data_IF_020747486332
#
_entry.id   IF_020747486332
#
_cell.length_a   1.000
_cell.length_b   1.000
_cell.length_c   1.000
_cell.angle_alpha   90.00
_cell.angle_beta   90.00
_cell.angle_gamma   90.00
#
_symmetry.space_group_name_H-M   'P 1'
#
loop_
_entity.id
_entity.type
_entity.pdbx_description
1 polymer ?
#
# COMPACT_ATOMS: atom_id res chain seq x y z
N UNK A 1 -16.41 7.22 10.03
CA UNK A 1 -16.83 7.31 8.37
C UNK A 1 -17.12 5.81 8.80
N UNK A 2 -18.34 5.00 8.75
CA UNK A 2 -19.24 4.10 9.44
C UNK A 2 -18.78 3.09 8.56
N UNK A 3 -18.53 3.24 7.48
CA UNK A 3 -18.12 2.55 6.54
C UNK A 3 -16.34 1.87 6.53
N UNK A 4 -15.47 2.13 7.25
CA UNK A 4 -14.02 1.29 7.05
C UNK A 4 -14.29 0.56 8.47
N UNK A 5 -14.75 0.39 9.21
CA UNK A 5 -14.91 -0.53 10.53
C UNK A 5 -15.62 -1.87 10.34
N UNK A 6 -14.35 -2.45 10.63
CA UNK A 6 -15.07 -3.72 10.36
C UNK A 6 -14.93 -4.46 8.60
N UNK A 7 -13.94 -3.51 8.04
CA UNK A 7 -13.68 -3.84 6.79
C UNK A 7 -12.39 -4.30 6.25
N UNK A 8 -12.07 -5.54 5.72
CA UNK A 8 -10.38 -5.42 5.28
C UNK A 8 -10.16 -4.07 4.54
N UNK A 9 -9.23 -3.43 4.72
CA UNK A 9 -8.41 -2.44 4.00
C UNK A 9 -7.06 -2.74 3.36
N UNK A 10 -6.68 -2.76 2.15
CA UNK A 10 -5.55 -3.08 1.33
C UNK A 10 -4.85 -1.40 0.60
N UNK A 11 -4.08 -1.00 1.04
CA UNK A 11 -2.88 0.24 0.75
C UNK A 11 -1.70 -0.37 0.16
N UNK A 12 -1.54 0.14 -1.19
CA UNK A 12 0.02 0.28 -2.04
C UNK A 12 0.80 1.76 -1.98
N UNK A 13 1.58 1.23 -1.75
CA UNK A 13 2.41 2.79 -1.46
C UNK A 13 2.45 3.53 -0.31
N UNK A 14 1.89 2.30 0.78
CA UNK A 14 2.05 2.62 1.97
C UNK A 14 2.95 2.90 2.91
N UNK A 15 4.62 3.00 2.42
CA UNK A 15 5.37 3.40 3.13
C UNK A 15 6.02 5.13 3.41
N UNK A 16 5.36 5.69 2.70
CA UNK A 16 5.12 7.60 2.94
C UNK A 16 4.14 8.09 2.04
N UNK A 17 4.39 9.35 3.00
CA UNK A 17 3.61 10.41 2.26
C UNK A 17 2.28 10.40 2.17
N UNK A 18 1.41 10.43 1.36
CA UNK A 18 -0.01 10.21 1.09
C UNK A 18 -0.80 8.85 1.73
N UNK A 19 0.19 7.91 1.31
CA UNK A 19 -0.42 6.02 1.71
C UNK A 19 -0.11 6.03 3.10
N UNK A 20 1.04 6.55 3.42
CA UNK A 20 1.40 6.31 5.01
C UNK A 20 0.34 7.27 6.22
N UNK A 21 0.21 8.61 5.41
CA UNK A 21 -1.02 9.48 6.27
C UNK A 21 -2.48 9.20 5.90
N UNK A 22 -2.80 8.50 4.84
CA UNK A 22 -3.67 7.15 4.43
C UNK A 22 -3.96 6.06 5.84
N UNK A 23 -3.05 5.69 5.92
CA UNK A 23 -2.89 4.10 6.91
C UNK A 23 -2.89 4.31 8.13
N UNK A 24 -2.57 5.33 8.60
CA UNK A 24 -2.60 6.36 10.10
C UNK A 24 -3.97 6.78 10.23
N UNK A 25 -4.89 7.27 9.33
CA UNK A 25 -6.10 7.53 9.49
C UNK A 25 -6.97 6.55 9.69
N UNK A 26 -7.06 5.42 8.50
CA UNK A 26 -7.74 4.11 8.25
C UNK A 26 -7.77 3.22 9.77
N UNK A 27 -6.40 3.11 10.10
CA UNK A 27 -6.20 2.49 11.40
C UNK A 27 -6.69 3.03 12.74
N UNK A 28 -7.14 4.42 12.71
CA UNK A 28 -8.15 4.92 13.70
C UNK A 28 -9.60 4.81 13.83
N UNK A 29 -10.19 4.32 12.47
CA UNK A 29 -11.42 3.72 11.85
C UNK A 29 -11.54 2.07 12.41
N UNK A 30 -10.65 1.77 13.32
CA UNK A 30 -11.02 -0.12 13.65
C UNK A 30 -11.35 -0.66 12.04
N UNK A 31 -10.77 -0.80 11.37
CA UNK A 31 -10.63 -2.06 10.22
C UNK A 31 -10.07 -3.21 10.95
N UNK A 32 -11.33 -4.28 10.23
CA UNK A 32 -11.26 -5.61 10.56
C UNK A 32 -9.31 -6.36 10.61
N UNK A 33 -9.10 -5.81 9.47
CA UNK A 33 -7.51 -5.85 9.44
C UNK A 33 -7.29 -5.07 8.10
N UNK A 34 -5.96 -4.16 8.02
CA UNK A 34 -4.98 -3.49 7.48
C UNK A 34 -3.84 -4.37 6.65
N UNK A 35 -3.83 -4.17 5.57
CA UNK A 35 -2.36 -4.55 4.67
C UNK A 35 -1.70 -3.51 4.14
N UNK A 36 -0.83 -3.18 4.11
CA UNK A 36 0.22 -2.32 4.12
C UNK A 36 1.49 -2.88 2.77
N UNK A 37 1.50 -2.15 1.70
CA UNK A 37 2.11 -2.23 0.87
C UNK A 37 2.99 -1.66 0.20
N UNK A 38 4.42 -1.67 -0.18
CA UNK A 38 5.39 -1.13 -0.62
C UNK A 38 6.23 -1.73 -1.31
N UNK A 39 7.38 -1.45 -2.47
CA UNK A 39 8.41 -2.36 -2.94
C UNK A 39 9.16 -2.90 -1.69
N UNK A 40 9.77 -4.32 -1.97
CA UNK A 40 10.75 -4.42 -0.77
C UNK A 40 11.87 -3.70 0.09
N UNK A 41 12.60 -2.84 -1.33
CA UNK A 41 13.52 -1.72 -0.57
C UNK A 41 13.04 -0.71 0.01
N UNK A 42 11.48 -0.51 0.51
CA UNK A 42 11.09 0.54 1.40
C UNK A 42 10.72 -0.83 2.63
N UNK A 43 11.27 -1.59 2.77
CA UNK A 43 10.32 -2.77 4.06
C UNK A 43 10.74 -2.03 5.47
N UNK A 44 11.90 -1.26 5.51
CA UNK A 44 11.86 -0.71 6.71
C UNK A 44 10.43 0.39 6.89
N UNK A 45 10.67 1.57 6.28
CA UNK A 45 9.72 2.23 6.52
C UNK A 45 8.32 1.61 6.03
N UNK A 46 7.81 0.67 5.97
CA UNK A 46 6.83 0.08 5.46
C UNK A 46 6.18 -1.03 7.10
N UNK A 47 7.04 -0.89 7.59
CA UNK A 47 6.91 -2.34 9.19
C UNK A 47 7.20 -1.16 10.04
N UNK A 48 7.77 0.08 9.93
CA UNK A 48 7.14 1.60 10.65
C UNK A 48 5.95 1.92 10.66
N UNK A 49 5.33 2.12 9.80
CA UNK A 49 3.95 2.21 9.50
C UNK A 49 2.81 1.22 10.92
N UNK A 50 3.34 0.11 9.72
CA UNK A 50 2.83 -0.60 10.23
C UNK A 50 2.63 -0.85 11.76
N UNK A 51 3.61 -0.84 12.46
CA UNK A 51 4.45 -0.82 13.90
C UNK A 51 3.13 0.79 14.29
N UNK A 52 3.51 1.64 13.68
CA UNK A 52 2.08 2.70 14.48
C UNK A 52 0.76 2.38 14.13
N UNK A 53 0.62 2.20 13.02
CA UNK A 53 -1.00 1.02 12.88
C UNK A 53 -1.55 0.33 13.80
N UNK A 54 -0.59 -0.52 14.01
CA UNK A 54 -0.54 -1.44 15.37
C UNK A 54 -1.16 -1.26 16.39
N UNK A 55 -0.70 0.13 16.88
CA UNK A 55 -0.67 1.07 18.59
C UNK A 55 -2.67 1.71 18.19
N UNK A 56 -3.13 1.58 17.17
CA UNK A 56 -4.48 1.71 17.56
C UNK A 56 -5.14 0.77 17.91
N UNK A 57 -4.80 -0.70 18.15
CA UNK A 57 -5.31 -1.71 18.71
C UNK A 57 -6.30 -2.68 17.52
N UNK A 58 -5.26 -2.61 16.02
CA UNK A 58 -5.97 -3.47 14.97
C UNK A 58 -5.08 -4.36 14.69
N UNK A 59 -5.24 -4.87 13.79
CA UNK A 59 -4.50 -5.96 13.34
C UNK A 59 -3.95 -5.32 11.60
N UNK A 60 -2.56 -5.51 11.56
CA UNK A 60 -2.31 -4.99 10.64
C UNK A 60 -0.97 -5.53 9.99
N UNK A 61 -0.72 -5.66 8.61
CA UNK A 61 0.12 -6.53 7.90
C UNK A 61 0.66 -5.66 6.85
N UNK A 62 2.06 -6.80 6.81
CA UNK A 62 2.87 -5.89 5.31
C UNK A 62 3.05 -6.93 4.15
N UNK A 63 3.03 -6.34 3.13
CA UNK A 63 3.35 -7.50 2.11
C UNK A 63 3.74 -6.37 1.12
N UNK A 64 5.48 -7.21 0.83
CA UNK A 64 6.22 -5.66 -0.09
C UNK A 64 5.80 -6.43 -0.91
N UNK A 65 5.77 -5.24 -2.48
CA UNK A 65 5.94 -6.26 -3.60
C UNK A 65 6.16 -4.84 -4.20
N UNK A 66 6.25 -5.23 -5.88
CA UNK A 66 6.79 -3.90 -6.93
C UNK A 66 5.92 -3.80 -7.55
N UNK A 67 4.81 -3.33 -8.11
CA UNK A 67 3.78 -2.86 -8.64
C UNK A 67 4.27 -3.53 -10.35
N UNK A 68 5.37 -2.32 -10.85
CA UNK A 68 5.93 -3.06 -11.90
C UNK A 68 5.98 -4.42 -12.22
N UNK A 69 5.97 -5.33 -11.31
CA UNK A 69 6.68 -6.59 -11.64
C UNK A 69 5.26 -8.00 -11.37
N UNK A 70 4.63 -7.93 -12.56
CA UNK A 70 3.08 -8.51 -12.69
C UNK A 70 3.43 -9.92 -11.59
N UNK A 71 4.23 -10.62 -12.00
CA UNK A 71 4.55 -11.90 -11.00
C UNK A 71 4.59 -11.87 -9.35
N UNK A 72 5.06 -10.54 -8.90
CA UNK A 72 4.87 -10.31 -7.63
C UNK A 72 3.61 -9.87 -6.99
N UNK A 73 3.17 -9.36 -7.93
CA UNK A 73 0.99 -9.22 -7.65
C UNK A 73 0.38 -10.00 -7.80
N UNK A 74 0.71 -11.10 -8.20
CA UNK A 74 0.17 -12.60 -7.92
C UNK A 74 0.31 -13.25 -6.82
N UNK A 75 1.94 -12.83 -6.44
CA UNK A 75 2.57 -13.63 -4.80
C UNK A 75 1.40 -12.94 -3.91
N UNK A 76 1.45 -11.80 -4.20
CA UNK A 76 1.44 -10.67 -2.74
C UNK A 76 -0.50 -10.52 -3.15
N UNK A 77 -1.49 -11.09 -3.94
CA UNK A 77 -2.36 -11.57 -3.78
C UNK A 77 -2.94 -12.81 -2.96
N UNK A 78 -1.82 -13.58 -3.31
CA UNK A 78 -1.80 -15.08 -2.76
C UNK A 78 -1.87 -14.73 -1.46
N UNK A 79 -0.60 -14.32 -0.60
CA UNK A 79 -0.18 -14.12 0.36
C UNK A 79 -1.65 -12.98 0.86
N UNK A 80 -1.92 -11.97 0.65
CA UNK A 80 -3.26 -11.54 1.05
C UNK A 80 -4.47 -12.61 1.62
N UNK A 81 -4.96 -13.10 0.10
CA UNK A 81 -5.91 -14.39 0.43
C UNK A 81 -5.36 -15.36 1.71
N UNK A 82 -4.04 -16.04 2.23
CA UNK A 82 -3.60 -16.62 3.51
C UNK A 82 -4.10 -15.95 4.56
N UNK A 83 -4.24 -14.52 4.64
CA UNK A 83 -4.82 -13.37 6.05
C UNK A 83 -6.08 -13.40 6.27
N UNK A 84 -6.64 -13.51 4.93
CA UNK A 84 -8.39 -12.78 5.17
C UNK A 84 -9.12 -13.26 3.50
N UNK A 85 -10.25 -13.92 3.82
CA UNK A 85 -10.93 -14.43 2.43
C UNK A 85 -11.57 -13.27 1.24
N UNK A 86 -11.13 -11.78 2.04
CA UNK A 86 -12.06 -10.84 1.38
C UNK A 86 -10.87 -10.04 1.59
N UNK A 87 -11.19 -9.20 0.27
CA UNK A 87 -10.74 -7.14 0.49
C UNK A 87 -12.07 -6.83 -0.08
N UNK A 88 -12.24 -5.34 0.89
CA UNK A 88 -13.13 -5.34 1.02
C UNK A 88 -12.72 -3.76 0.28
N UNK A 89 -11.89 -3.17 0.43
CA UNK A 89 -11.63 -1.63 -0.24
C UNK A 89 -10.07 -1.63 -0.11
N UNK A 90 -9.90 -1.08 -1.48
CA UNK A 90 -8.41 -1.41 -1.63
C UNK A 90 -8.08 0.31 -2.39
N UNK A 91 -6.60 0.68 -1.76
CA UNK A 91 -6.59 2.10 -1.87
C UNK A 91 -4.88 1.55 -2.81
N UNK A 92 -5.19 2.28 -4.52
CA UNK A 92 -3.93 2.34 -5.17
C UNK A 92 -3.36 3.50 -5.04
N UNK A 93 -2.31 3.21 -4.20
CA UNK A 93 -1.27 4.76 -3.68
C UNK A 93 -0.07 4.56 -4.53
N UNK A 94 -0.14 3.21 -4.57
CA UNK A 94 1.51 3.15 -5.36
C UNK A 94 1.59 3.74 -6.49
N UNK A 95 3.29 4.91 -6.80
CA UNK A 95 3.06 5.26 -7.67
C UNK A 95 4.73 5.76 -7.62
N UNK A 96 4.92 6.12 -8.71
CA UNK A 96 6.52 6.88 -9.30
C UNK A 96 5.78 8.19 -9.77
N UNK A 97 6.78 9.41 -9.79
CA UNK A 97 6.94 10.45 -10.29
C UNK A 97 8.23 11.06 -10.71
N UNK A 98 7.75 11.80 -12.13
CA UNK A 98 9.09 12.44 -12.59
C UNK A 98 8.46 13.45 -12.59
N UNK A 99 10.46 14.01 -12.27
CA UNK A 99 10.62 15.80 -12.11
C UNK A 99 11.44 16.28 -13.03
N UNK A 100 11.05 16.29 -14.28
CA UNK A 100 12.17 17.25 -15.37
C UNK A 100 11.23 18.07 -16.61
N UNK A 101 11.54 18.63 -16.97
CA UNK A 101 10.55 19.41 -18.44
C UNK A 101 9.89 18.62 -19.06
N UNK A 102 9.19 18.36 -19.33
CA UNK A 102 8.13 17.81 -20.42
C UNK A 102 9.28 17.38 -22.13
N UNK A 103 10.06 18.11 -22.09
CA UNK A 103 11.00 18.17 -23.51
C UNK A 103 12.28 17.30 -22.99
N UNK A 104 12.37 17.44 -21.76
CA UNK A 104 13.54 16.86 -20.99
C UNK A 104 13.38 15.01 -20.65
N UNK A 105 11.98 14.76 -20.83
CA UNK A 105 11.56 13.66 -20.27
C UNK A 105 11.80 12.81 -20.97
N UNK A 106 12.75 11.65 -20.95
CA UNK A 106 13.02 10.36 -21.62
C UNK A 106 11.83 9.89 -21.85
N UNK A 107 11.61 9.20 -23.55
CA UNK A 107 10.51 8.65 -23.43
C UNK A 107 9.90 7.02 -22.76
N UNK A 108 11.19 6.56 -22.66
CA UNK A 108 11.40 5.07 -21.78
C UNK A 108 10.41 5.33 -20.27
N UNK A 109 10.87 6.86 -20.06
CA UNK A 109 10.25 7.07 -18.18
C UNK A 109 8.90 7.36 -18.78
N UNK A 110 8.56 8.27 -19.59
CA UNK A 110 7.09 8.79 -19.71
C UNK A 110 5.81 7.18 -19.85
N UNK A 111 6.55 6.60 -20.70
CA UNK A 111 5.78 4.87 -21.30
C UNK A 111 5.81 4.21 -19.92
N UNK A 112 6.61 4.43 -18.95
CA UNK A 112 6.89 3.74 -17.46
C UNK A 112 5.80 4.12 -16.40
N UNK A 113 5.19 5.74 -16.84
CA UNK A 113 4.49 6.48 -16.40
C UNK A 113 2.90 6.07 -16.63
N UNK A 114 2.80 6.00 -17.84
CA UNK A 114 1.73 6.22 -18.45
C UNK A 114 1.35 4.88 -19.04
#
# INVERSE_FOLDING_TARGET
MSKIKNNVVWITGASSGIGEALAYEISRHQPSLLILSAPAGNATELEAVASRCKQTGIVCHTIPFDLSKKEEIHEAFAKAMQLTNRIDIMFHNGGVSQRSLVEETPTDIDRKLF
#
